data_IF_454915961618
#
_entry.id   IF_454915961618
#
_cell.length_a   1.000
_cell.length_b   1.000
_cell.length_c   1.000
_cell.angle_alpha   90.00
_cell.angle_beta   90.00
_cell.angle_gamma   90.00
#
_symmetry.space_group_name_H-M   'P 1'
#
loop_
_entity.id
_entity.type
_entity.pdbx_description
1 polymer ?
#
# COMPACT_ATOMS: atom_id res chain seq x y z
N UNK A 1 -3.97 11.67 -4.36
CA UNK A 1 -4.82 12.02 -4.82
C UNK A 1 -5.78 11.22 -4.89
N UNK A 2 -6.83 10.88 -4.55
CA UNK A 2 -7.93 10.05 -4.84
C UNK A 2 -8.40 10.04 -6.32
N UNK A 3 -8.93 8.60 -6.44
CA UNK A 3 -9.35 8.61 -8.27
C UNK A 3 -10.42 9.55 -8.08
N UNK A 4 -11.60 9.59 -7.46
CA UNK A 4 -12.66 10.60 -8.04
C UNK A 4 -12.49 12.16 -7.83
N UNK A 5 -10.82 12.44 -7.65
CA UNK A 5 -10.47 13.61 -7.91
C UNK A 5 -9.48 14.06 -8.85
N UNK A 6 -9.79 13.01 -9.77
CA UNK A 6 -8.57 13.20 -10.93
C UNK A 6 -9.50 14.52 -12.28
N UNK A 7 -10.40 14.82 -11.91
CA UNK A 7 -11.24 15.97 -12.66
C UNK A 7 -10.60 17.27 -12.57
N UNK A 8 -9.96 17.40 -11.11
CA UNK A 8 -9.33 18.72 -10.73
C UNK A 8 -7.75 18.52 -11.07
N UNK A 9 -7.18 18.05 -11.92
CA UNK A 9 -5.70 17.15 -11.78
C UNK A 9 -5.26 18.92 -12.48
N UNK A 10 -5.88 19.72 -13.02
CA UNK A 10 -4.83 20.55 -13.43
C UNK A 10 -4.64 21.83 -12.58
N UNK A 11 -5.81 21.74 -11.28
CA UNK A 11 -5.60 22.33 -9.81
C UNK A 11 -4.37 22.16 -8.97
N UNK A 12 -4.37 20.49 -9.13
CA UNK A 12 -3.74 20.06 -8.45
C UNK A 12 -1.92 20.38 -8.91
N UNK A 13 -1.79 20.09 -10.16
CA UNK A 13 -0.58 20.33 -11.02
C UNK A 13 -0.15 21.78 -10.43
N UNK A 14 -1.04 22.58 -10.59
CA UNK A 14 -0.84 24.55 -10.25
C UNK A 14 -0.24 24.13 -8.64
N UNK A 15 -0.59 23.98 -7.60
CA UNK A 15 -0.15 23.57 -6.69
C UNK A 15 1.21 22.87 -6.29
N UNK A 16 1.06 22.04 -7.16
CA UNK A 16 2.63 21.16 -7.10
C UNK A 16 3.57 21.86 -7.68
N UNK A 17 3.45 22.82 -8.93
CA UNK A 17 4.45 23.75 -9.46
C UNK A 17 4.78 24.77 -8.24
N UNK A 18 3.79 25.49 -7.95
CA UNK A 18 3.85 26.42 -6.93
C UNK A 18 4.55 26.18 -5.80
N UNK A 19 4.72 25.06 -5.35
CA UNK A 19 5.20 24.23 -3.99
C UNK A 19 6.51 23.45 -4.49
N UNK A 20 6.63 23.31 -5.69
CA UNK A 20 8.10 22.35 -5.62
C UNK A 20 7.64 20.83 -5.28
N UNK A 21 6.64 20.49 -5.76
CA UNK A 21 6.34 18.97 -4.95
C UNK A 21 6.54 18.68 -6.93
N UNK A 22 7.40 17.39 -6.76
CA UNK A 22 7.84 16.42 -7.96
C UNK A 22 7.60 15.27 -8.20
N UNK A 23 6.78 14.57 -7.07
CA UNK A 23 6.02 13.58 -7.19
C UNK A 23 4.36 13.48 -7.19
N UNK A 24 3.38 12.89 -7.59
CA UNK A 24 1.68 12.99 -6.84
C UNK A 24 1.53 11.51 -6.87
N UNK A 25 1.48 10.52 -5.62
CA UNK A 25 0.53 9.54 -5.22
C UNK A 25 -1.03 9.52 -5.73
N UNK A 26 -1.58 8.54 -6.75
CA UNK A 26 -3.06 8.71 -7.36
C UNK A 26 -3.32 7.61 -7.16
N UNK A 27 -4.67 7.40 -6.61
CA UNK A 27 -5.27 5.54 -6.20
C UNK A 27 -5.57 5.30 -7.62
N UNK A 28 -5.01 3.69 -7.91
CA UNK A 28 -5.29 3.13 -8.89
C UNK A 28 -6.65 1.74 -7.73
N UNK A 29 -6.59 1.78 -6.68
CA UNK A 29 -7.70 0.58 -5.98
C UNK A 29 -7.03 0.93 -4.55
N UNK A 30 -8.47 1.99 -3.98
CA UNK A 30 -8.88 2.11 -2.90
C UNK A 30 -10.39 2.22 -2.38
N UNK A 31 -10.73 0.88 -1.88
CA UNK A 31 -12.08 0.22 -1.53
C UNK A 31 -13.26 0.16 -3.17
N UNK A 32 -13.05 1.09 -3.76
CA UNK A 32 -13.25 1.24 -5.19
C UNK A 32 -12.07 1.24 -6.38
N UNK A 33 -12.22 0.59 -7.88
CA UNK A 33 -11.43 1.10 -8.80
C UNK A 33 -11.30 2.48 -9.38
N UNK A 34 -10.24 2.83 -9.86
CA UNK A 34 -10.25 4.19 -10.23
C UNK A 34 -10.56 4.35 -11.94
N UNK A 35 -10.93 3.05 -12.52
CA UNK A 35 -10.48 3.13 -14.20
C UNK A 35 -11.23 1.47 -14.27
N UNK A 36 -12.12 1.13 -15.30
CA UNK A 36 -12.47 -0.03 -15.84
C UNK A 36 -11.21 -0.83 -16.06
N UNK A 37 -10.70 -1.75 -15.21
CA UNK A 37 -9.46 -2.81 -15.28
C UNK A 37 -9.80 -4.25 -15.93
N UNK A 38 -9.24 -4.29 -17.04
CA UNK A 38 -9.65 -6.06 -17.75
C UNK A 38 -9.44 -7.10 -16.70
N UNK A 39 -8.11 -7.17 -16.01
CA UNK A 39 -7.41 -7.84 -15.32
C UNK A 39 -8.94 -7.95 -14.02
N UNK A 40 -9.18 -6.66 -13.45
CA UNK A 40 -10.62 -6.61 -12.31
C UNK A 40 -11.62 -7.55 -12.68
N UNK A 41 -11.75 -7.36 -14.38
CA UNK A 41 -13.51 -7.57 -14.86
C UNK A 41 -13.12 -9.30 -14.77
N UNK A 42 -11.49 -9.64 -15.28
CA UNK A 42 -11.99 -11.54 -15.47
C UNK A 42 -11.60 -11.52 -13.62
N UNK A 43 -10.93 -11.00 -12.80
CA UNK A 43 -10.14 -11.33 -11.18
C UNK A 43 -11.56 -11.40 -10.20
N UNK A 44 -12.04 -10.14 -10.54
CA UNK A 44 -13.01 -9.84 -9.20
C UNK A 44 -14.39 -9.14 -9.89
N UNK A 45 -15.07 -9.44 -10.36
CA UNK A 45 -16.05 -8.68 -11.20
C UNK A 45 -16.90 -7.84 -9.74
N UNK A 46 -16.39 -7.83 -8.67
CA UNK A 46 -17.48 -7.15 -7.68
C UNK A 46 -16.67 -5.65 -7.90
N UNK A 47 -15.19 -6.04 -7.54
CA UNK A 47 -14.29 -5.01 -7.82
C UNK A 47 -13.96 -4.12 -9.15
N UNK A 48 -14.66 -4.64 -10.30
CA UNK A 48 -15.09 -3.89 -11.12
C UNK A 48 -15.91 -2.88 -11.45
N UNK A 49 -16.95 -3.69 -11.12
CA UNK A 49 -18.18 -2.94 -11.03
C UNK A 49 -17.99 -1.71 -10.16
N UNK A 50 -17.10 -1.49 -9.25
CA UNK A 50 -16.85 -0.30 -8.68
C UNK A 50 -15.77 1.04 -9.71
N UNK A 51 -15.28 0.87 -10.83
CA UNK A 51 -14.64 1.68 -11.65
C UNK A 51 -15.95 3.42 -11.42
N UNK A 52 -14.51 4.03 -10.87
CA UNK A 52 -15.21 5.36 -11.14
C UNK A 52 -15.24 6.18 -12.48
N UNK A 53 -14.08 6.31 -12.81
CA UNK A 53 -13.68 7.27 -14.04
C UNK A 53 -13.60 5.68 -15.78
N UNK A 54 -14.03 6.73 -16.80
CA UNK A 54 -13.34 6.32 -17.68
C UNK A 54 -12.20 6.17 -18.02
N UNK A 55 -11.45 5.19 -18.78
CA UNK A 55 -10.26 4.91 -18.78
C UNK A 55 -9.03 6.09 -19.41
N UNK A 56 -10.21 6.59 -20.45
CA UNK A 56 -9.63 7.81 -21.28
C UNK A 56 -9.36 8.99 -20.25
N UNK A 57 -10.29 9.22 -19.60
CA UNK A 57 -10.04 10.62 -19.19
C UNK A 57 -9.25 10.39 -17.86
N UNK A 58 -9.28 8.97 -16.93
CA UNK A 58 -8.21 8.69 -16.36
C UNK A 58 -6.62 8.50 -16.51
N UNK A 59 -6.33 7.87 -17.88
CA UNK A 59 -5.12 8.07 -18.55
C UNK A 59 -4.71 9.60 -18.63
N UNK A 60 -5.64 10.28 -19.32
CA UNK A 60 -5.47 11.83 -19.69
C UNK A 60 -4.99 12.18 -18.37
N UNK A 61 -5.58 11.92 -16.97
CA UNK A 61 -5.09 12.78 -16.16
C UNK A 61 -3.76 12.32 -15.74
N UNK A 62 -2.95 11.15 -15.63
CA UNK A 62 -2.14 10.72 -15.79
C UNK A 62 -0.83 11.13 -16.32
N UNK A 63 -1.35 11.27 -17.62
CA UNK A 63 -0.17 12.00 -18.52
C UNK A 63 -0.43 13.44 -18.28
N UNK A 64 -0.94 14.24 -18.27
CA UNK A 64 -0.77 15.50 -17.55
C UNK A 64 0.29 15.54 -16.35
N UNK A 65 0.18 14.71 -15.59
CA UNK A 65 1.04 14.74 -14.51
C UNK A 65 2.70 14.64 -14.50
N UNK A 66 2.79 13.83 -16.11
CA UNK A 66 3.85 13.39 -16.49
C UNK A 66 4.35 14.58 -17.12
N UNK A 67 3.61 15.05 -17.87
CA UNK A 67 3.59 16.46 -19.13
C UNK A 67 4.18 17.50 -18.43
N UNK A 68 3.70 17.77 -16.83
CA UNK A 68 4.42 18.76 -16.08
C UNK A 68 5.72 17.88 -15.24
N UNK A 69 6.31 16.88 -15.63
CA UNK A 69 7.54 16.70 -15.20
C UNK A 69 7.29 16.11 -13.79
N UNK A 70 6.11 15.32 -13.69
CA UNK A 70 5.85 15.17 -12.14
C UNK A 70 5.95 14.04 -12.28
N UNK A 71 6.79 13.14 -11.15
CA UNK A 71 6.58 11.32 -10.69
C UNK A 71 5.38 10.96 -10.68
N UNK A 72 4.76 10.07 -11.41
CA UNK A 72 3.45 9.78 -11.26
C UNK A 72 3.30 8.17 -10.54
N UNK A 73 3.07 8.17 -9.09
CA UNK A 73 2.79 6.85 -8.57
C UNK A 73 1.39 6.53 -8.81
N UNK A 74 1.42 5.14 -8.32
CA UNK A 74 -0.03 4.60 -8.96
C UNK A 74 -0.69 3.95 -7.18
N UNK A 75 -1.42 3.95 -6.51
CA UNK A 75 -1.17 3.38 -5.04
C UNK A 75 -2.61 2.42 -5.35
N UNK A 76 -2.20 0.96 -4.70
CA UNK A 76 -3.30 0.17 -4.37
C UNK A 76 -3.15 -0.62 -3.28
N UNK A 77 -4.71 -0.67 -2.40
CA UNK A 77 -5.39 -1.32 -1.53
C UNK A 77 -4.93 -2.88 -1.90
N UNK A 78 -3.56 -3.54 -0.76
CA UNK A 78 -4.00 -4.67 -1.08
C UNK A 78 -4.85 -5.85 -0.43
N UNK A 79 -4.54 -5.83 0.42
CA UNK A 79 -4.83 -7.25 1.26
C UNK A 79 -6.63 -6.69 2.34
N UNK A 80 -6.64 -5.00 2.12
CA UNK A 80 -7.88 -4.92 2.99
C UNK A 80 -8.63 -4.75 1.82
N UNK A 81 -9.54 -5.29 0.97
CA UNK A 81 -10.43 -5.60 0.17
C UNK A 81 -11.36 -6.48 0.06
N UNK A 82 -12.32 -5.47 0.58
CA UNK A 82 -13.54 -6.12 0.20
C UNK A 82 -13.89 -6.53 -0.75
N UNK A 83 -13.86 -6.23 -2.07
CA UNK A 83 -14.56 -6.79 -3.13
C UNK A 83 -14.43 -7.85 -3.85
N UNK A 84 -12.43 -8.09 -3.61
CA UNK A 84 -11.74 -9.16 -4.24
C UNK A 84 -12.61 -10.63 -3.22
N UNK A 85 -12.54 -10.27 -1.56
CA UNK A 85 -12.60 -11.12 -0.29
C UNK A 85 -14.64 -11.65 -0.40
N UNK A 86 -15.17 -10.81 -1.82
CA UNK A 86 -16.44 -11.31 -2.12
C UNK A 86 -16.71 -12.43 -2.87
N UNK A 87 -15.77 -11.87 -3.89
CA UNK A 87 -15.53 -12.90 -5.41
C UNK A 87 -15.01 -14.02 -4.73
N UNK A 88 -13.85 -13.58 -3.64
CA UNK A 88 -13.00 -14.97 -3.49
C UNK A 88 -13.47 -15.47 -2.11
N UNK A 89 -14.47 -15.70 -1.46
CA UNK A 89 -14.44 -15.68 0.30
C UNK A 89 -13.38 -17.32 0.99
N UNK A 90 -12.83 -17.92 0.02
CA UNK A 90 -11.93 -19.19 0.39
C UNK A 90 -10.50 -18.51 0.57
N UNK A 91 -10.03 -17.33 -0.42
CA UNK A 91 -8.96 -16.52 0.45
C UNK A 91 -8.78 -15.69 1.38
N UNK A 92 -10.25 -15.33 2.30
CA UNK A 92 -10.09 -14.52 3.14
C UNK A 92 -10.08 -14.89 4.31
N UNK A 93 -9.65 -14.75 5.58
CA UNK A 93 -9.52 -14.77 7.05
C UNK A 93 -10.69 -15.16 7.60
N UNK A 94 -11.04 -16.01 8.07
CA UNK A 94 -12.04 -16.75 8.63
C UNK A 94 -11.87 -16.77 10.20
N UNK A 95 -12.64 -15.86 11.09
CA UNK A 95 -12.41 -15.64 12.55
C UNK A 95 -13.89 -15.16 12.99
N UNK A 96 -14.33 -15.92 13.92
CA UNK A 96 -15.43 -15.59 15.05
C UNK A 96 -15.06 -14.11 15.80
N UNK A 97 -14.17 -13.60 15.82
CA UNK A 97 -13.60 -12.85 16.68
C UNK A 97 -13.83 -11.37 15.41
N UNK A 98 -14.28 -11.48 14.13
CA UNK A 98 -14.13 -10.37 13.13
C UNK A 98 -14.63 -10.84 12.03
N UNK A 99 -16.11 -10.45 11.39
CA UNK A 99 -16.86 -10.64 10.08
C UNK A 99 -16.43 -9.80 9.03
N UNK A 100 -15.10 -9.39 8.80
CA UNK A 100 -14.61 -8.84 7.88
C UNK A 100 -13.92 -9.72 6.98
N UNK A 101 -14.21 -9.05 5.55
CA UNK A 101 -13.44 -10.01 4.67
C UNK A 101 -12.45 -9.23 4.26
N UNK A 102 -11.26 -9.87 4.82
CA UNK A 102 -9.55 -9.40 4.35
C UNK A 102 -8.97 -10.61 3.92
N UNK A 103 -9.11 -10.44 2.47
CA UNK A 103 -7.99 -11.64 1.91
C UNK A 103 -6.55 -11.57 3.02
N UNK A 104 -6.64 -13.31 2.98
CA UNK A 104 -4.76 -13.67 3.47
C UNK A 104 -3.56 -13.18 2.64
N UNK A 105 -2.81 -12.10 3.78
CA UNK A 105 -1.51 -12.41 3.27
C UNK A 105 -1.07 -13.70 2.61
N UNK A 106 -1.22 -15.09 3.24
CA UNK A 106 -1.27 -16.07 2.76
C UNK A 106 -1.75 -16.72 1.27
N UNK A 107 -2.67 -15.84 0.85
CA UNK A 107 -3.44 -16.08 -0.19
C UNK A 107 -2.60 -15.61 -1.73
N UNK A 108 -1.78 -16.84 -2.58
CA UNK A 108 -1.61 -16.35 -3.83
C UNK A 108 -2.27 -16.05 -5.02
N UNK A 109 -3.73 -16.02 -4.42
CA UNK A 109 -4.82 -15.27 -5.33
C UNK A 109 -5.11 -14.28 -5.70
N UNK A 110 -4.81 -13.52 -3.86
CA UNK A 110 -4.50 -12.21 -3.59
C UNK A 110 -3.48 -11.71 -4.04
N UNK A 111 -2.25 -12.24 -3.71
CA UNK A 111 -1.31 -11.98 -4.70
C UNK A 111 -1.15 -11.26 -6.38
N UNK A 112 -1.75 -12.47 -6.75
CA UNK A 112 -1.87 -12.57 -8.00
C UNK A 112 -2.78 -11.19 -8.83
N UNK A 113 -3.73 -11.14 -8.21
CA UNK A 113 -4.68 -10.39 -8.53
C UNK A 113 -4.03 -9.00 -8.37
N UNK A 114 -3.58 -8.28 -7.27
CA UNK A 114 -2.59 -7.24 -6.89
C UNK A 114 -1.74 -6.68 -8.02
N UNK A 115 -0.99 -8.14 -8.27
CA UNK A 115 0.20 -7.54 -8.94
C UNK A 115 -0.01 -7.35 -10.48
N UNK A 116 -0.98 -8.35 -11.21
CA UNK A 116 -1.44 -8.23 -12.54
C UNK A 116 -2.58 -6.75 -12.70
N UNK A 117 -3.16 -6.64 -11.84
CA UNK A 117 -3.39 -5.02 -12.08
C UNK A 117 -2.80 -3.97 -11.86
N UNK A 118 -1.71 -3.88 -10.97
CA UNK A 118 -0.24 -3.19 -11.07
C UNK A 118 0.18 -3.34 -12.25
N UNK A 119 0.60 -4.41 -12.92
CA UNK A 119 1.12 -4.43 -14.13
C UNK A 119 0.21 -3.78 -15.42
N UNK A 120 -1.11 -3.64 -15.34
CA UNK A 120 -1.98 -3.51 -16.12
C UNK A 120 -1.58 -2.04 -16.33
N UNK A 121 -1.65 -1.34 -14.62
CA UNK A 121 -1.78 0.28 -14.47
C UNK A 121 -0.63 0.95 -14.73
N UNK A 122 0.32 0.11 -14.90
CA UNK A 122 1.80 0.70 -15.48
C UNK A 122 1.43 0.45 -16.95
N UNK A 123 1.25 -0.42 -17.72
CA UNK A 123 1.21 -0.26 -19.03
C UNK A 123 -0.05 0.46 -19.59
N UNK A 124 -1.06 0.23 -19.24
CA UNK A 124 -1.79 1.21 -20.16
C UNK A 124 -2.21 2.49 -19.38
N UNK A 125 -1.76 2.87 -18.01
CA UNK A 125 -2.25 4.38 -17.28
C UNK A 125 -0.80 4.79 -17.47
N UNK A 126 0.03 3.96 -17.99
CA UNK A 126 1.70 4.82 -17.80
C UNK A 126 2.15 5.65 -16.05
N UNK A 127 2.07 4.51 -14.96
CA UNK A 127 2.53 4.98 -13.77
C UNK A 127 3.96 5.02 -13.71
N UNK A 128 4.78 5.61 -13.55
CA UNK A 128 6.28 5.60 -12.94
C UNK A 128 6.37 4.33 -12.06
N UNK A 129 5.48 4.34 -10.65
CA UNK A 129 5.87 3.27 -9.60
C UNK A 129 4.54 3.16 -9.35
N UNK A 130 4.32 1.79 -9.11
CA UNK A 130 3.47 1.35 -8.07
C UNK A 130 3.38 1.49 -6.35
N UNK A 131 2.95 1.95 -5.74
CA UNK A 131 2.83 2.00 -4.34
C UNK A 131 1.50 0.96 -3.81
N UNK A 132 1.75 -0.04 -2.89
CA UNK A 132 1.14 -0.47 -2.56
C UNK A 132 0.92 -0.82 -1.23
N UNK A 133 0.12 -0.50 -0.87
CA UNK A 133 -0.62 -0.45 0.87
C UNK A 133 -1.53 -1.29 1.70
N UNK A 134 -1.82 -1.45 2.65
CA UNK A 134 -2.31 -2.43 3.36
C UNK A 134 -1.51 -3.86 3.06
N UNK A 135 -0.56 -4.30 3.08
CA UNK A 135 0.37 -5.13 2.82
C UNK A 135 0.71 -5.50 3.91
N UNK A 136 -0.09 -6.04 4.56
CA UNK A 136 -0.23 -6.57 5.76
C UNK A 136 -1.47 -7.45 6.68
N UNK A 137 -1.33 -8.60 7.47
CA UNK A 137 -2.61 -8.82 7.71
C UNK A 137 -3.53 -7.63 9.05
N UNK A 138 -4.34 -8.01 9.12
CA UNK A 138 -5.32 -7.07 10.31
C UNK A 138 -4.71 -6.30 11.55
N UNK A 139 -4.52 -5.52 12.10
CA UNK A 139 -4.39 -4.91 13.16
C UNK A 139 -4.18 -5.80 14.30
N UNK A 140 -5.33 -6.39 14.35
CA UNK A 140 -6.17 -7.56 15.10
C UNK A 140 -5.80 -8.67 15.42
N UNK A 141 -4.79 -8.92 14.26
CA UNK A 141 -4.52 -10.41 14.13
C UNK A 141 -3.50 -11.06 15.17
N UNK A 142 -3.02 -10.09 15.66
CA UNK A 142 -3.00 -11.15 17.28
C UNK A 142 -3.76 -11.17 18.00
N UNK A 143 -4.57 -10.65 18.35
CA UNK A 143 -6.18 -11.20 19.15
C UNK A 143 -6.67 -12.25 18.52
N UNK A 144 -6.74 -11.68 16.92
CA UNK A 144 -7.57 -13.59 16.09
C UNK A 144 -6.86 -14.63 16.36
N UNK A 145 -5.23 -14.69 16.66
CA UNK A 145 -4.94 -16.02 16.92
C UNK A 145 -4.82 -16.48 17.97
N UNK A 146 -4.71 -15.59 19.27
CA UNK A 146 -5.30 -16.04 21.02
C UNK A 146 -6.28 -16.71 21.05
N UNK A 147 -7.36 -16.06 20.78
CA UNK A 147 -8.72 -16.22 21.21
C UNK A 147 -9.41 -17.99 20.37
N UNK A 148 -8.32 -17.87 19.34
CA UNK A 148 -8.94 -19.12 18.59
C UNK A 148 -10.07 -19.40 17.69
N UNK A 149 -10.03 -20.19 16.96
CA UNK A 149 -10.97 -19.80 15.89
C UNK A 149 -10.96 -18.87 14.59
N UNK A 150 -9.71 -18.48 14.35
CA UNK A 150 -9.05 -18.11 13.27
C UNK A 150 -8.26 -18.91 11.78
N UNK A 151 -8.84 -18.62 11.14
CA UNK A 151 -8.05 -19.25 9.85
C UNK A 151 -7.52 -18.58 9.02
N UNK A 152 -6.25 -18.33 9.07
CA UNK A 152 -5.37 -17.63 8.46
C UNK A 152 -5.12 -17.92 6.85
N UNK A 153 -5.70 -18.68 6.57
CA UNK A 153 -5.48 -19.39 4.80
C UNK A 153 -4.31 -19.63 5.14
N UNK A 154 -3.31 -20.25 6.00
CA UNK A 154 -1.82 -20.59 5.98
C UNK A 154 -1.31 -22.08 5.45
N UNK A 155 -1.67 -21.86 4.03
CA UNK A 155 -1.42 -23.20 3.43
C UNK A 155 -0.24 -23.18 3.23
N UNK A 156 0.89 -22.75 3.46
CA UNK A 156 2.52 -23.08 2.57
C UNK A 156 3.24 -22.64 4.61
N UNK A 157 2.68 -22.83 5.52
CA UNK A 157 3.68 -23.03 6.54
C UNK A 157 4.21 -21.66 6.85
N UNK A 158 4.27 -20.81 6.39
CA UNK A 158 4.98 -18.97 6.50
C UNK A 158 4.64 -18.64 7.54
N UNK A 159 5.47 -17.93 8.07
CA UNK A 159 5.29 -16.98 9.38
C UNK A 159 4.51 -15.90 8.67
N UNK A 160 4.08 -14.60 9.36
CA UNK A 160 3.42 -13.80 8.51
C UNK A 160 3.79 -12.68 8.02
N UNK A 161 5.86 -12.39 8.68
CA UNK A 161 6.51 -11.19 8.08
C UNK A 161 6.53 -12.16 6.92
N UNK A 162 7.00 -13.49 6.95
CA UNK A 162 7.82 -14.23 5.73
C UNK A 162 6.58 -14.13 4.67
N UNK A 163 5.50 -14.30 4.94
CA UNK A 163 4.60 -14.37 3.69
C UNK A 163 4.39 -12.83 3.20
N UNK A 164 4.22 -11.89 4.47
CA UNK A 164 4.67 -10.41 3.29
C UNK A 164 6.16 -10.22 2.93
N UNK A 165 6.84 -10.71 3.39
CA UNK A 165 8.24 -10.52 2.56
C UNK A 165 8.18 -11.26 1.24
N UNK A 166 7.77 -12.34 1.20
CA UNK A 166 7.50 -13.68 0.21
C UNK A 166 6.50 -12.57 -1.06
N UNK A 167 5.13 -11.82 -0.49
CA UNK A 167 4.80 -11.12 -1.94
C UNK A 167 5.82 -9.60 -2.41
N UNK A 168 6.32 -9.39 -1.10
CA UNK A 168 7.21 -7.95 -1.97
C UNK A 168 8.22 -8.59 -2.84
N UNK A 169 8.85 -9.87 -2.30
CA UNK A 169 9.68 -10.38 -3.55
C UNK A 169 9.01 -11.18 -5.19
N UNK A 170 8.10 -11.54 -4.66
CA UNK A 170 7.19 -11.46 -5.93
C UNK A 170 6.50 -10.54 -6.50
N UNK A 171 6.13 -8.89 -6.54
CA UNK A 171 5.66 -7.89 -6.94
C UNK A 171 6.55 -7.34 -7.07
N UNK A 172 7.91 -7.06 -6.79
CA UNK A 172 9.14 -6.21 -6.97
C UNK A 172 9.82 -6.77 -8.12
N UNK A 173 9.93 -8.30 -8.32
CA UNK A 173 10.04 -9.21 -9.49
C UNK A 173 9.35 -8.72 -10.46
N UNK A 174 7.97 -8.55 -10.78
CA UNK A 174 7.11 -8.70 -11.84
C UNK A 174 6.71 -7.11 -12.14
N UNK A 175 6.98 -6.43 -11.14
CA UNK A 175 7.11 -4.99 -11.48
C UNK A 175 8.20 -4.71 -12.21
N UNK A 176 9.26 -4.39 -11.53
CA UNK A 176 10.56 -4.90 -12.37
C UNK A 176 10.13 -5.13 -14.15
N UNK A 177 9.83 -6.12 -14.38
CA UNK A 177 9.81 -6.73 -15.67
C UNK A 177 8.84 -5.98 -16.55
N UNK A 178 7.86 -4.64 -15.87
CA UNK A 178 6.98 -3.83 -16.82
C UNK A 178 7.88 -2.57 -16.70
N UNK A 179 9.13 -2.47 -16.14
CA UNK A 179 9.15 -1.11 -16.13
C UNK A 179 9.28 -0.02 -14.88
N UNK A 180 8.48 -0.44 -13.74
CA UNK A 180 8.23 0.90 -13.25
C UNK A 180 9.35 0.03 -11.38
N UNK A 181 9.61 1.17 -10.91
CA UNK A 181 9.33 0.84 -9.30
C UNK A 181 8.29 0.49 -8.42
N UNK A 182 8.87 -0.40 -7.59
CA UNK A 182 7.74 -0.79 -6.15
C UNK A 182 7.85 -0.13 -5.05
N UNK A 183 7.18 0.43 -4.16
CA UNK A 183 7.21 1.29 -2.94
C UNK A 183 5.76 0.31 -2.22
N UNK A 184 5.85 0.41 -0.98
CA UNK A 184 5.23 0.29 -0.23
C UNK A 184 4.97 1.00 1.35
N UNK A 185 3.55 1.34 1.21
CA UNK A 185 3.34 1.88 3.07
C UNK A 185 3.33 1.11 3.94
N UNK A 186 3.99 1.24 5.32
CA UNK A 186 4.02 0.61 6.37
C UNK A 186 3.40 1.26 7.61
N UNK A 187 2.73 1.03 8.57
CA UNK A 187 2.92 1.47 9.50
C UNK A 187 4.46 1.99 10.50
N UNK A 188 4.14 3.21 11.21
CA UNK A 188 5.32 3.84 11.60
C UNK A 188 6.17 3.07 12.58
N UNK A 189 5.74 2.30 13.43
CA UNK A 189 6.15 1.17 14.69
C UNK A 189 6.95 0.01 13.75
N UNK A 190 6.34 -0.24 12.55
CA UNK A 190 7.15 -1.04 11.56
C UNK A 190 8.77 -1.32 11.83
N UNK A 191 8.99 0.44 11.91
CA UNK A 191 10.65 0.60 12.32
C UNK A 191 11.38 0.10 13.43
N UNK A 192 10.48 -0.13 14.60
CA UNK A 192 10.89 -0.78 15.72
C UNK A 192 12.06 -2.40 15.66
N UNK A 193 12.04 -2.65 17.05
CA UNK A 193 13.14 -3.92 16.65
C UNK A 193 12.61 -5.26 16.37
N UNK A 194 11.17 -5.11 16.75
CA UNK A 194 10.28 -6.76 16.59
C UNK A 194 9.68 -6.58 15.38
N UNK A 195 9.03 -8.04 14.80
CA UNK A 195 8.06 -8.27 13.84
C UNK A 195 6.46 -7.50 14.56
N UNK A 196 5.71 -6.89 13.60
CA UNK A 196 4.39 -6.52 14.31
C UNK A 196 3.73 -8.08 14.15
N UNK A 197 2.74 -7.47 14.93
CA UNK A 197 2.07 -8.99 14.63
C UNK A 197 1.02 -9.15 13.30
N UNK A 198 1.10 -8.07 12.69
CA UNK A 198 0.58 -8.20 11.14
C UNK A 198 1.00 -8.34 10.46
N UNK A 199 2.43 -8.81 10.70
CA UNK A 199 3.86 -9.12 9.61
C UNK A 199 4.32 -8.06 8.87
N UNK A 200 4.68 -6.77 9.48
CA UNK A 200 5.26 -6.09 9.04
C UNK A 200 6.26 -5.68 9.41
N UNK A 201 8.03 -6.08 8.85
CA UNK A 201 9.26 -5.81 9.66
C UNK A 201 9.90 -5.22 8.68
N UNK A 202 10.47 -3.95 8.91
CA UNK A 202 11.29 -2.90 8.23
C UNK A 202 12.19 -3.41 7.60
N UNK A 203 13.55 -3.98 8.29
CA UNK A 203 14.67 -4.58 7.37
C UNK A 203 14.04 -5.74 6.16
N UNK A 204 13.32 -6.72 6.59
CA UNK A 204 12.46 -7.42 5.54
C UNK A 204 12.17 -6.87 4.23
N UNK A 205 11.39 -5.67 4.38
CA UNK A 205 10.80 -4.77 3.63
C UNK A 205 11.24 -4.01 2.61
N UNK A 206 12.52 -2.96 3.23
CA UNK A 206 13.34 -2.52 3.16
C UNK A 206 14.20 -2.98 2.30
N UNK A 207 14.44 -4.20 2.84
CA UNK A 207 16.08 -5.13 1.64
C UNK A 207 15.24 -4.97 0.40
N UNK A 208 13.60 -5.19 -0.02
CA UNK A 208 13.73 -5.90 -1.37
C UNK A 208 12.78 -4.55 -1.75
N UNK A 209 12.38 -3.53 -1.83
CA UNK A 209 11.39 -2.89 -2.55
C UNK A 209 12.20 -1.90 -3.01
N UNK A 210 11.67 -0.52 -4.32
CA UNK A 210 12.67 0.46 -3.91
C UNK A 210 12.41 1.69 -3.40
N UNK A 211 11.27 2.12 -2.54
CA UNK A 211 10.88 2.52 -1.53
C UNK A 211 9.99 2.02 -0.40
N UNK A 212 10.21 2.31 0.80
CA UNK A 212 8.99 2.25 1.90
C UNK A 212 8.95 3.76 2.61
N UNK A 213 7.61 3.47 2.41
CA UNK A 213 7.04 4.71 2.92
C UNK A 213 6.16 4.53 4.35
N UNK A 214 6.55 4.91 5.03
CA UNK A 214 6.73 5.07 6.58
C UNK A 214 5.39 5.60 6.63
N UNK A 215 3.93 5.65 8.02
CA UNK A 215 2.77 6.08 8.19
C UNK A 215 3.06 6.89 9.54
N UNK A 216 3.80 7.67 10.13
CA UNK A 216 4.12 7.48 11.70
C UNK A 216 3.18 9.05 11.88
N UNK A 217 2.02 8.77 11.52
CA UNK A 217 1.04 9.88 12.13
C UNK A 217 0.94 9.87 13.74
N UNK A 218 1.26 10.82 14.13
CA UNK A 218 1.24 11.34 15.79
C UNK A 218 -0.03 11.44 16.72
N UNK A 219 -0.89 11.41 15.45
CA UNK A 219 -2.66 10.69 16.41
C UNK A 219 -2.40 8.69 16.65
N UNK A 220 -1.71 7.87 15.98
CA UNK A 220 -1.03 6.17 16.13
C UNK A 220 0.02 6.47 17.17
N UNK A 221 0.64 7.13 17.85
CA UNK A 221 1.62 7.51 18.93
C UNK A 221 0.53 6.83 20.49
N UNK A 222 0.12 5.64 20.66
CA UNK A 222 -0.30 5.64 21.99
C UNK A 222 -0.95 6.67 22.85
N UNK A 223 -1.68 6.35 23.61
CA UNK A 223 -2.38 6.84 24.06
C UNK A 223 -1.75 7.55 25.27
N UNK A 224 -1.79 8.89 25.97
CA UNK A 224 -1.40 9.29 27.25
C UNK A 224 0.08 10.15 26.42
N UNK A 225 0.59 10.27 25.03
CA UNK A 225 1.36 11.10 24.58
C UNK A 225 0.25 12.16 23.99
N UNK A 226 0.57 13.66 24.39
CA UNK A 226 0.24 14.85 23.62
C UNK A 226 1.23 15.33 22.51
N UNK A 227 0.32 14.27 21.13
CA UNK A 227 0.75 14.01 20.33
C UNK A 227 1.02 15.67 19.45
N UNK A 228 -0.30 16.37 19.86
CA UNK A 228 -0.57 17.78 19.13
C UNK A 228 0.52 18.85 19.56
N UNK A 229 0.78 18.63 20.87
CA UNK A 229 1.99 19.49 21.27
C UNK A 229 3.32 19.11 21.12
N UNK A 230 3.88 17.98 21.20
CA UNK A 230 4.64 17.97 20.59
C UNK A 230 4.87 16.62 19.65
N UNK A 231 4.38 17.27 18.49
CA UNK A 231 4.15 16.57 17.01
C UNK A 231 5.40 16.32 16.51
N UNK A 232 6.11 17.39 16.44
CA UNK A 232 7.39 17.57 15.77
C UNK A 232 8.22 16.68 16.06
N UNK A 233 8.45 16.32 17.79
CA UNK A 233 9.77 16.03 18.51
C UNK A 233 9.34 14.45 18.46
N UNK A 234 8.24 14.31 18.40
CA UNK A 234 7.31 12.64 18.32
C UNK A 234 8.22 12.27 16.96
N UNK A 235 7.69 12.89 15.73
CA UNK A 235 7.70 12.06 14.48
C UNK A 235 9.53 12.34 14.49
N UNK A 236 10.55 13.38 14.95
CA UNK A 236 11.97 13.55 14.99
C UNK A 236 12.07 12.20 15.52
N UNK A 237 11.92 12.20 16.97
CA UNK A 237 12.24 10.70 16.77
C UNK A 237 12.10 9.78 16.32
N UNK A 238 11.20 9.79 16.14
CA UNK A 238 10.39 8.43 15.06
C UNK A 238 11.98 8.22 14.17
N UNK A 239 11.82 9.56 13.04
CA UNK A 239 12.27 9.38 12.28
C UNK A 239 13.97 9.13 12.47
N UNK A 240 14.55 9.83 13.40
CA UNK A 240 15.92 9.34 14.26
C UNK A 240 16.65 7.53 13.89
N UNK A 241 15.60 7.31 14.72
CA UNK A 241 15.24 5.79 15.36
C UNK A 241 15.17 4.88 13.35
N UNK A 242 14.79 5.22 12.59
CA UNK A 242 13.63 4.58 11.46
C UNK A 242 15.39 4.80 10.47
N UNK A 243 15.99 6.14 10.58
CA UNK A 243 17.35 5.99 9.83
C UNK A 243 18.09 5.13 10.36
N UNK A 244 18.75 5.37 11.73
CA UNK A 244 19.21 4.47 12.50
C UNK A 244 19.38 3.08 11.55
N UNK A 245 17.77 2.36 12.00
CA UNK A 245 17.45 1.32 11.19
C UNK A 245 17.76 0.85 9.86
N UNK A 246 17.60 1.78 9.08
CA UNK A 246 17.86 1.93 7.91
C UNK A 246 19.51 1.65 7.31
N UNK A 247 20.36 2.41 8.06
CA UNK A 247 21.24 1.90 7.96
C UNK A 247 22.14 0.47 8.01
N UNK A 248 21.42 0.06 9.36
CA UNK A 248 21.62 -1.41 9.06
C UNK A 248 21.71 -2.36 7.91
N UNK A 249 20.56 -1.69 7.17
CA UNK A 249 20.53 -2.78 5.67
C UNK A 249 21.56 -2.89 4.81
N UNK A 250 21.57 -3.65 4.18
CA UNK A 250 22.68 -3.94 3.16
C UNK A 250 22.43 -3.36 1.54
N UNK A 251 21.28 -3.53 1.29
CA UNK A 251 20.42 -2.78 0.14
C UNK A 251 19.20 -2.11 0.76
N UNK A 252 19.31 -1.30 1.58
CA UNK A 252 18.08 -0.04 1.66
C UNK A 252 17.45 0.60 0.92
N UNK A 253 15.76 0.30 0.63
CA UNK A 253 15.32 0.87 -0.20
C UNK A 253 14.87 2.34 0.12
N UNK A 254 14.78 3.39 -0.71
CA UNK A 254 14.47 4.75 -0.15
C UNK A 254 13.69 4.84 0.43
N UNK A 255 13.87 5.89 2.21
CA UNK A 255 13.12 5.55 2.46
C UNK A 255 12.05 7.43 2.20
N UNK A 256 10.33 7.17 2.42
CA UNK A 256 9.59 8.47 2.33
C UNK A 256 8.75 8.09 2.90
N UNK A 257 8.57 9.32 3.71
CA UNK A 257 7.89 8.63 5.01
C UNK A 257 6.34 9.89 4.39
N UNK A 258 5.21 9.54 5.19
CA UNK A 258 4.46 10.21 4.59
C UNK A 258 4.13 11.15 6.58
N UNK A 259 3.71 12.28 6.52
CA UNK A 259 3.38 13.11 7.37
C UNK A 259 2.11 13.73 7.48
N UNK A 260 1.45 13.88 8.72
CA UNK A 260 0.14 14.63 8.99
C UNK A 260 0.27 15.88 8.43
N UNK A 261 -0.45 16.83 7.74
CA UNK A 261 -0.46 17.84 6.74
C UNK A 261 -2.24 18.56 6.85
N UNK A 262 -2.77 18.36 8.12
CA UNK A 262 -4.23 18.36 8.38
C UNK A 262 -4.60 19.14 9.56
N UNK A 263 -5.22 20.45 9.78
CA UNK A 263 -4.94 20.73 11.36
C UNK A 263 -6.23 19.95 11.86
#
# INVERSE_FOLDING_TARGET
MNAGTIGSIDSYLKIAKENGVNAIVVDIKDGALAYSSNIAKEISPTAYATAINDNSSYKSAIDKIKDAGIYAIGRIVVFNDVHYGKDHPDDCISSTASSRLWPSAYSRGAWYYNVELAKEAVKEMGFNEIQFDYVRFPEDAYNMSIKGNSDFKNKYDEEKAEAVQNFLFYATDQIHKVGAYLSVDVFGECSGEYVTAYGQYWPAISNIVDAISSMPYTDHFGRGVDTWTNAYQTVYNWAKGAAARQKEIPTPAVARTWITAYD
#
